data_IF_361614068322
#
_entry.id   IF_361614068322
#
_cell.length_a   1.000
_cell.length_b   1.000
_cell.length_c   1.000
_cell.angle_alpha   90.00
_cell.angle_beta   90.00
_cell.angle_gamma   90.00
#
_symmetry.space_group_name_H-M   'P 1'
#
loop_
_entity.id
_entity.type
_entity.pdbx_description
1 polymer ?
#
# COMPACT_ATOMS: atom_id res chain seq x y z
N UNK A 1 12.91 24.81 -1.45
CA UNK A 1 13.17 23.74 -0.23
C UNK A 1 11.67 22.79 0.43
N UNK A 2 10.95 23.47 0.85
CA UNK A 2 9.64 22.63 1.16
C UNK A 2 8.89 21.79 0.10
N UNK A 3 9.13 22.04 -1.35
CA UNK A 3 8.46 21.03 -2.26
C UNK A 3 9.68 20.16 -2.41
N UNK A 4 10.50 20.35 -2.25
CA UNK A 4 11.70 19.01 -2.12
C UNK A 4 11.51 18.04 -1.28
N UNK A 5 10.77 18.31 0.18
CA UNK A 5 10.45 17.17 1.12
C UNK A 5 9.04 16.87 1.08
N UNK A 6 8.07 17.37 0.34
CA UNK A 6 6.80 16.87 -0.25
C UNK A 6 6.89 16.28 -1.34
N UNK A 7 7.72 15.96 -2.12
CA UNK A 7 8.02 15.25 -3.69
C UNK A 7 9.02 14.02 -2.87
N UNK A 8 9.88 14.34 -2.33
CA UNK A 8 10.29 12.72 -1.35
C UNK A 8 9.54 11.96 -0.51
N UNK A 9 8.15 12.70 0.16
CA UNK A 9 7.58 12.15 1.05
C UNK A 9 6.71 11.36 -0.12
N UNK A 10 5.93 11.94 -1.38
CA UNK A 10 4.86 11.68 -2.25
C UNK A 10 5.51 10.37 -3.13
N UNK A 11 7.15 10.44 -3.39
CA UNK A 11 7.67 9.30 -4.40
C UNK A 11 8.09 8.31 -3.09
N UNK A 12 8.41 8.43 -2.17
CA UNK A 12 8.41 7.30 -0.84
C UNK A 12 6.89 6.29 -0.55
N UNK A 13 6.01 7.24 -0.69
CA UNK A 13 4.40 6.89 -0.52
C UNK A 13 4.36 5.56 -1.87
N UNK A 14 4.64 6.63 -2.89
CA UNK A 14 4.31 5.54 -4.56
C UNK A 14 5.25 4.61 -4.65
N UNK A 15 6.35 4.57 -4.17
CA UNK A 15 7.27 3.48 -4.10
C UNK A 15 6.68 2.35 -2.79
N UNK A 16 5.87 2.83 -1.98
CA UNK A 16 5.10 1.49 -1.15
C UNK A 16 4.32 1.30 -2.01
N UNK A 17 3.88 1.93 -2.42
CA UNK A 17 2.43 1.95 -3.12
C UNK A 17 2.65 0.32 -4.47
N UNK A 18 3.99 0.49 -5.12
CA UNK A 18 4.48 -0.25 -6.00
C UNK A 18 4.24 -1.71 -5.74
N UNK A 19 5.00 -1.48 -4.36
CA UNK A 19 5.76 -2.71 -3.74
C UNK A 19 4.42 -3.60 -3.04
N UNK A 20 3.73 -2.96 -2.66
CA UNK A 20 2.26 -3.41 -2.25
C UNK A 20 1.63 -3.99 -3.51
N UNK A 21 1.60 -3.24 -4.55
CA UNK A 21 0.39 -3.90 -5.81
C UNK A 21 1.54 -5.13 -5.99
N UNK A 22 3.06 -5.14 -6.19
CA UNK A 22 3.56 -6.71 -6.42
C UNK A 22 3.13 -7.64 -5.89
N UNK A 23 3.26 -7.39 -4.10
CA UNK A 23 3.19 -8.19 -3.35
C UNK A 23 1.60 -8.79 -3.57
N UNK A 24 0.95 -8.09 -3.59
CA UNK A 24 -0.87 -8.43 -3.54
C UNK A 24 -0.53 -9.44 -4.90
N UNK A 25 -0.37 -8.85 -6.12
CA UNK A 25 -0.08 -9.66 -7.32
C UNK A 25 0.52 -11.22 -6.91
N UNK A 26 1.47 -11.09 -6.69
CA UNK A 26 2.64 -12.41 -6.06
C UNK A 26 1.58 -12.71 -5.17
N UNK A 27 1.22 -12.43 -4.15
CA UNK A 27 0.41 -13.51 -3.05
C UNK A 27 -1.06 -13.68 -3.61
N UNK A 28 -1.47 -13.37 -4.63
CA UNK A 28 -2.74 -14.39 -5.58
C UNK A 28 -2.32 -15.22 -6.72
N UNK A 29 -1.05 -14.54 -6.99
CA UNK A 29 -0.64 -16.34 -7.65
C UNK A 29 -0.46 -17.43 -6.88
N UNK A 30 0.20 -16.90 -5.69
CA UNK A 30 0.27 -18.37 -4.69
C UNK A 30 -0.67 -19.35 -3.95
N UNK A 31 -1.61 -17.91 -3.91
CA UNK A 31 -2.74 -18.92 -3.18
C UNK A 31 -3.60 -19.70 -3.71
N UNK A 32 -4.40 -20.64 -2.58
CA UNK A 32 -5.50 -21.26 -3.28
C UNK A 32 -6.51 -21.04 -2.94
N UNK A 33 -6.76 -20.41 -1.34
CA UNK A 33 -8.16 -20.11 -0.96
C UNK A 33 -8.80 -18.94 -2.13
N UNK A 34 -10.13 -19.32 -2.70
CA UNK A 34 -10.58 -18.52 -3.62
C UNK A 34 -10.93 -16.57 -2.97
N UNK A 35 -11.38 -16.74 -1.77
CA UNK A 35 -11.60 -15.20 -0.92
C UNK A 35 -10.85 -14.66 -1.16
N UNK A 36 -9.54 -15.21 -0.11
CA UNK A 36 -8.33 -14.10 -0.13
C UNK A 36 -7.17 -14.40 -1.76
N UNK A 37 -7.65 -14.96 -2.43
CA UNK A 37 -7.25 -14.72 -3.54
C UNK A 37 -8.02 -13.50 -4.35
N UNK A 38 -9.16 -13.62 -4.55
CA UNK A 38 -9.86 -12.36 -4.77
C UNK A 38 -9.86 -11.12 -3.68
N UNK A 39 -9.44 -11.01 -2.92
CA UNK A 39 -9.26 -9.67 -1.80
C UNK A 39 -8.12 -9.32 -2.35
N UNK A 40 -6.42 -9.97 -2.45
CA UNK A 40 -4.95 -9.81 -3.07
C UNK A 40 -5.52 -9.21 -4.52
N UNK A 41 -6.25 -9.40 -5.39
CA UNK A 41 -6.52 -8.91 -6.59
C UNK A 41 -6.70 -7.40 -6.78
N UNK A 42 -7.92 -7.61 -5.47
CA UNK A 42 -8.49 -5.85 -5.37
C UNK A 42 -7.61 -4.90 -4.50
N UNK A 43 -6.66 -5.31 -3.71
CA UNK A 43 -5.67 -4.81 -3.09
C UNK A 43 -4.71 -4.31 -4.22
N UNK A 44 -4.14 -4.90 -5.48
CA UNK A 44 -3.40 -4.54 -6.24
C UNK A 44 -4.12 -3.78 -6.93
N UNK A 45 -5.20 -3.60 -7.86
CA UNK A 45 -5.70 -2.65 -7.86
C UNK A 45 -6.01 -1.15 -7.62
N UNK A 46 -6.51 -1.76 -6.22
CA UNK A 46 -6.17 -0.07 -5.16
C UNK A 46 -5.01 0.36 -4.75
N UNK A 47 -4.20 -0.31 -4.95
CA UNK A 47 -2.57 0.18 -4.81
C UNK A 47 -2.12 0.57 -6.04
N UNK A 48 -2.46 0.17 -6.94
CA UNK A 48 -1.89 0.81 -8.66
C UNK A 48 -2.87 1.93 -9.04
N UNK A 49 -4.03 2.25 -8.31
CA UNK A 49 -4.90 3.55 -8.39
C UNK A 49 -4.12 4.40 -7.69
N UNK A 50 -3.70 4.46 -6.55
CA UNK A 50 -2.97 5.41 -5.14
C UNK A 50 -2.24 5.67 -6.08
N UNK A 51 -0.75 4.40 -6.62
CA UNK A 51 -0.10 4.99 -7.49
C UNK A 51 -0.15 6.03 -8.39
N UNK A 52 -1.22 6.04 -9.36
CA UNK A 52 -1.43 7.23 -10.18
C UNK A 52 -2.04 8.49 -9.29
N UNK A 53 -2.95 8.67 -8.32
CA UNK A 53 -3.01 9.79 -7.66
C UNK A 53 -1.58 10.55 -7.51
N UNK A 54 -0.86 9.51 -6.77
CA UNK A 54 0.46 9.92 -6.20
C UNK A 54 1.09 10.55 -7.62
N UNK A 55 1.51 10.26 -8.51
CA UNK A 55 2.02 10.70 -9.83
C UNK A 55 1.96 11.72 -10.46
N UNK A 56 0.50 12.28 -10.13
CA UNK A 56 0.03 13.28 -10.75
C UNK A 56 0.50 14.35 -9.55
N UNK A 57 0.38 14.25 -8.30
CA UNK A 57 1.07 15.01 -6.97
C UNK A 57 2.55 15.49 -7.39
N UNK A 58 3.30 14.20 -7.04
CA UNK A 58 4.67 14.22 -7.67
C UNK A 58 5.15 15.38 -8.68
N UNK A 59 4.49 15.76 -9.95
CA UNK A 59 4.32 16.47 -10.84
C UNK A 59 4.28 17.48 -10.68
N UNK A 60 2.86 17.49 -10.02
CA UNK A 60 2.48 19.02 -9.70
C UNK A 60 3.17 19.88 -8.57
N UNK A 61 4.24 19.28 -7.15
CA UNK A 61 4.55 19.65 -6.70
C UNK A 61 6.50 19.97 -7.38
N UNK A 62 6.56 19.61 -8.73
CA UNK A 62 8.16 20.02 -9.29
C UNK A 62 8.62 18.77 -9.20
N UNK A 63 8.22 17.61 -8.76
CA UNK A 63 8.98 16.12 -8.93
C UNK A 63 9.05 15.30 -10.30
N UNK A 64 10.11 14.71 -9.93
CA UNK A 64 9.95 13.23 -11.21
C UNK A 64 9.30 12.08 -10.19
N UNK A 65 8.02 11.32 -10.41
CA UNK A 65 7.48 10.53 -10.21
C UNK A 65 8.53 9.32 -10.35
N UNK A 66 8.51 8.73 -9.19
CA UNK A 66 8.97 7.55 -9.21
C UNK A 66 8.09 6.08 -10.21
N UNK A 67 9.47 5.99 -11.39
CA UNK A 67 8.25 4.69 -12.17
C UNK A 67 7.65 3.77 -11.94
N UNK A 68 8.08 3.35 -10.53
CA UNK A 68 7.70 2.26 -10.00
C UNK A 68 9.45 1.46 -9.89
N UNK A 69 9.71 0.64 -9.04
CA UNK A 69 10.37 -0.64 -9.35
C UNK A 69 10.95 -1.23 -10.38
N UNK A 70 12.22 0.01 -11.16
CA UNK A 70 12.90 -0.41 -12.20
C UNK A 70 13.27 -1.76 -11.31
N UNK A 71 13.24 -2.75 -12.61
CA UNK A 71 14.26 -4.07 -12.39
C UNK A 71 15.01 -4.09 -10.96
N UNK A 72 14.26 -4.91 -10.02
CA UNK A 72 14.54 -5.19 -8.56
C UNK A 72 13.41 -5.96 -8.18
N UNK A 73 13.91 -7.36 -7.89
CA UNK A 73 12.84 -8.59 -7.51
C UNK A 73 12.87 -8.35 -5.64
N UNK A 74 13.47 -7.26 -5.29
CA UNK A 74 13.48 -6.97 -3.26
C UNK A 74 11.83 -6.12 -3.95
N UNK A 75 11.19 -7.07 -2.96
CA UNK A 75 10.28 -6.31 -2.02
C UNK A 75 10.50 -5.82 -0.64
N UNK A 76 9.91 -4.50 -0.13
CA UNK A 76 10.35 -4.51 0.91
C UNK A 76 10.08 -5.64 2.00
N UNK A 77 10.91 -5.90 3.38
CA UNK A 77 10.92 -7.53 3.81
C UNK A 77 9.58 -7.56 4.10
N UNK A 78 8.22 -6.29 4.60
CA UNK A 78 6.88 -7.04 4.86
C UNK A 78 6.48 -7.92 3.78
N UNK A 79 6.29 -7.72 2.52
CA UNK A 79 5.86 -8.58 1.62
C UNK A 79 6.79 -9.87 1.20
N UNK A 80 7.86 -10.05 1.66
CA UNK A 80 8.91 -11.17 1.81
C UNK A 80 7.98 -12.02 2.79
N UNK A 81 7.81 -11.50 4.18
CA UNK A 81 7.26 -12.08 5.30
C UNK A 81 5.88 -12.35 4.91
N UNK A 82 4.78 -11.80 4.29
CA UNK A 82 3.15 -12.31 3.94
C UNK A 82 3.50 -13.25 2.90
N UNK A 83 4.79 -13.49 1.62
CA UNK A 83 4.53 -14.47 0.75
C UNK A 83 5.31 -15.86 1.44
N UNK A 84 5.84 -15.73 2.69
CA UNK A 84 6.84 -16.76 3.13
C UNK A 84 5.46 -17.21 4.50
N UNK A 85 4.57 -16.67 5.12
CA UNK A 85 3.01 -17.21 5.71
C UNK A 85 2.38 -17.77 4.73
N UNK A 86 2.34 -17.72 3.66
CA UNK A 86 2.01 -18.28 2.48
C UNK A 86 2.15 -19.32 2.16
N UNK A 87 3.50 -19.78 2.21
CA UNK A 87 4.37 -21.37 1.35
C UNK A 87 4.33 -21.96 2.41
N UNK A 88 3.96 -21.63 4.34
CA UNK A 88 4.07 -22.18 4.95
C UNK A 88 2.83 -23.21 5.45
N UNK A 89 1.23 -22.27 4.89
CA UNK A 89 -0.05 -22.62 5.09
C UNK A 89 -0.60 -22.34 6.77
N UNK A 90 -1.53 -21.79 7.31
CA UNK A 90 -2.22 -21.98 8.19
C UNK A 90 -2.97 -20.35 8.40
N UNK A 91 -3.31 -21.01 9.83
CA UNK A 91 -4.44 -19.55 10.19
C UNK A 91 -3.88 -17.78 10.51
N UNK A 92 -2.25 -17.81 10.41
CA UNK A 92 -1.28 -17.07 10.66
C UNK A 92 -1.61 -15.68 9.35
N UNK A 93 -2.11 -16.20 8.00
CA UNK A 93 -2.24 -15.11 6.70
C UNK A 93 -2.98 -14.48 7.11
N UNK A 94 -4.55 -14.29 7.71
CA UNK A 94 -5.29 -13.16 7.65
C UNK A 94 -4.68 -12.15 8.58
N UNK A 95 -3.68 -12.92 9.86
CA UNK A 95 -3.14 -12.06 10.90
C UNK A 95 -2.04 -11.02 10.62
N UNK A 96 -1.16 -12.06 9.30
CA UNK A 96 -0.61 -11.10 8.66
C UNK A 96 -0.84 -9.81 7.59
N UNK A 97 -2.01 -10.08 6.99
CA UNK A 97 -2.51 -9.16 6.40
C UNK A 97 -3.43 -8.15 7.01
N UNK A 98 -3.82 -8.53 8.16
CA UNK A 98 -4.28 -7.40 8.86
C UNK A 98 -3.32 -6.59 9.60
N UNK A 99 -2.21 -7.23 10.00
CA UNK A 99 -1.37 -6.49 10.88
C UNK A 99 -0.61 -5.76 9.34
N UNK A 100 -0.29 -5.86 8.47
CA UNK A 100 0.49 -4.85 7.17
C UNK A 100 -0.43 -3.90 6.96
N UNK A 101 -2.45 -4.27 6.80
CA UNK A 101 -3.18 -3.04 6.74
C UNK A 101 -3.09 -2.27 7.67
N UNK A 102 -2.89 -3.03 8.70
CA UNK A 102 -2.65 -1.84 10.19
C UNK A 102 -1.51 -0.52 10.02
N UNK A 103 -0.57 -1.29 9.72
CA UNK A 103 0.53 -0.79 9.61
C UNK A 103 0.65 0.41 8.14
N UNK A 104 0.06 0.26 7.51
CA UNK A 104 -0.24 0.84 6.56
C UNK A 104 -1.37 1.91 6.81
N UNK A 105 -2.40 2.11 7.54
CA UNK A 105 -2.89 2.93 8.19
C UNK A 105 -2.97 3.82 9.39
N UNK A 106 -1.74 3.37 10.21
CA UNK A 106 -1.43 4.00 10.87
C UNK A 106 -0.20 4.77 10.21
N UNK A 107 0.40 4.44 9.31
CA UNK A 107 1.48 5.40 8.61
C UNK A 107 0.38 6.76 8.00
N UNK A 108 -0.53 6.31 7.08
CA UNK A 108 -1.25 7.20 6.54
C UNK A 108 -1.80 8.11 7.55
N UNK A 109 -2.16 7.46 8.80
CA UNK A 109 -2.42 8.48 9.91
C UNK A 109 -1.23 9.37 10.65
N UNK A 110 -0.12 9.06 10.55
CA UNK A 110 0.54 9.97 10.93
C UNK A 110 0.90 10.57 10.09
N UNK A 111 0.90 11.08 9.05
CA UNK A 111 1.32 11.69 7.60
C UNK A 111 0.31 13.05 7.55
N UNK A 112 -1.17 11.97 8.07
CA UNK A 112 -2.40 13.12 7.85
C UNK A 112 -2.25 13.98 9.21
N UNK A 113 -1.65 13.33 10.29
CA UNK A 113 -1.22 14.62 11.22
C UNK A 113 -0.30 15.89 11.37
N UNK A 114 0.17 15.50 10.05
CA UNK A 114 1.51 16.67 9.93
C UNK A 114 0.49 18.06 9.62
N UNK A 115 0.55 19.50 10.06
CA UNK A 115 0.05 20.24 9.67
C UNK A 115 0.87 21.04 8.83
N UNK A 116 2.26 20.77 7.89
CA UNK A 116 3.34 21.13 6.97
C UNK A 116 2.70 19.94 5.80
N UNK A 117 1.36 19.11 5.38
CA UNK A 117 1.32 18.78 4.61
C UNK A 117 -0.01 19.33 3.94
N UNK A 118 0.40 20.11 2.55
CA UNK A 118 -0.80 21.00 2.09
C UNK A 118 -2.19 19.50 1.86
N UNK A 119 -2.82 20.93 1.39
CA UNK A 119 -4.51 20.48 1.68
C UNK A 119 -4.82 19.33 0.75
N UNK A 120 -4.55 19.51 -0.77
CA UNK A 120 -4.44 18.87 -1.76
C UNK A 120 -4.05 17.66 -1.75
N UNK A 121 -2.52 17.04 -0.77
CA UNK A 121 -1.61 15.94 -0.48
C UNK A 121 -2.70 15.18 0.37
N UNK A 122 -3.57 15.93 1.92
CA UNK A 122 -4.08 15.52 2.70
C UNK A 122 -5.29 15.36 2.23
N UNK A 123 -6.04 15.09 0.94
CA UNK A 123 -7.38 15.13 0.66
C UNK A 123 -7.36 13.41 0.05
N UNK A 124 -5.73 13.30 -0.75
CA UNK A 124 -5.64 12.21 -1.38
C UNK A 124 -5.10 11.24 -0.38
N UNK A 125 -4.33 11.33 0.12
CA UNK A 125 -4.01 10.33 1.39
C UNK A 125 -5.34 10.22 2.30
N UNK A 126 -6.04 11.01 2.81
CA UNK A 126 -7.12 10.60 3.30
C UNK A 126 -7.85 9.57 2.58
N UNK A 127 -8.26 9.58 1.12
CA UNK A 127 -9.06 8.86 0.27
C UNK A 127 -8.44 7.40 0.33
N UNK A 128 -7.12 7.69 0.39
CA UNK A 128 -6.36 6.23 0.45
C UNK A 128 -6.91 5.67 1.57
N UNK A 129 -5.88 6.11 2.84
CA UNK A 129 -6.36 6.13 4.22
C UNK A 129 -7.69 5.22 4.33
N UNK A 130 -8.92 5.51 3.63
CA UNK A 130 -9.88 5.47 4.50
C UNK A 130 -10.34 4.41 3.48
N UNK A 131 -10.02 3.89 2.42
CA UNK A 131 -10.30 2.53 1.77
C UNK A 131 -9.14 1.55 1.98
N UNK A 132 -7.90 1.62 2.55
CA UNK A 132 -7.42 0.78 3.86
C UNK A 132 -8.17 0.41 4.41
N UNK A 133 -8.42 1.69 5.66
CA UNK A 133 -9.21 1.01 6.94
C UNK A 133 -10.53 0.26 6.34
N UNK A 134 -11.29 0.15 5.18
CA UNK A 134 -12.59 0.04 4.75
C UNK A 134 -11.94 -1.76 4.22
N UNK A 135 -10.84 -1.84 3.95
CA UNK A 135 -9.98 -3.28 3.17
C UNK A 135 -9.78 -3.90 4.61
N UNK A 136 -9.20 -3.47 5.51
CA UNK A 136 -8.80 -3.98 6.84
C UNK A 136 -10.06 -4.50 7.62
N UNK A 137 -11.10 -3.68 7.66
CA UNK A 137 -12.43 -4.29 8.35
C UNK A 137 -12.81 -5.05 7.25
N UNK A 138 -12.76 -5.12 6.20
CA UNK A 138 -13.20 -6.76 5.90
C UNK A 138 -12.42 -7.98 6.03
N UNK A 139 -11.04 -7.85 6.00
CA UNK A 139 -10.09 -8.62 5.95
C UNK A 139 -10.48 -9.25 7.72
N UNK A 140 -10.62 -8.19 8.76
CA UNK A 140 -11.40 -8.42 10.16
C UNK A 140 -12.62 -9.69 10.19
N UNK A 141 -13.42 -9.22 9.49
CA UNK A 141 -14.61 -9.98 9.10
C UNK A 141 -14.58 -11.49 7.98
N UNK A 142 -13.44 -11.75 7.37
CA UNK A 142 -13.26 -12.51 6.86
C UNK A 142 -12.61 -13.54 7.42
N UNK A 143 -11.34 -13.40 8.93
CA UNK A 143 -10.61 -13.67 9.93
C UNK A 143 -11.85 -14.76 10.38
N UNK A 144 -12.59 -14.13 11.06
CA UNK A 144 -13.93 -14.72 11.64
C UNK A 144 -13.84 -13.91 13.24
#
# INVERSE_FOLDING_TARGET
>A
MENKKIVTLLNDLLTKNYDAEKGYREAASKIDLHTLKSYFKEQAEMRFSFGKDLKQLVTKYGGVPHEGTTEGTSFYPTWTALIDVFTKGGRGIYAECIRIEEAFSSEFGEILSDNLIPQDIKEVITKQKRAIDEALAHLKIMEG
#
